data_IF_132720886422
#
_entry.id   IF_132720886422
#
_cell.length_a   1.000
_cell.length_b   1.000
_cell.length_c   1.000
_cell.angle_alpha   90.00
_cell.angle_beta   90.00
_cell.angle_gamma   90.00
#
_symmetry.space_group_name_H-M   'P 1'
#
loop_
_entity.id
_entity.type
_entity.pdbx_description
1 polymer ?
#
# COMPACT_ATOMS: atom_id res chain seq x y z
N UNK A 1 9.20 -10.57 2.46
CA UNK A 1 7.99 -10.51 3.71
C UNK A 1 6.65 -10.89 2.46
N UNK A 2 6.19 -11.59 2.16
CA UNK A 2 5.34 -11.50 1.46
C UNK A 2 3.65 -11.68 1.57
N UNK A 3 3.89 -11.80 3.01
CA UNK A 3 2.67 -12.15 3.58
C UNK A 3 1.58 -11.36 3.70
N UNK A 4 2.18 -9.67 3.69
CA UNK A 4 1.57 -8.20 4.10
C UNK A 4 0.48 -8.28 2.44
N UNK A 5 1.09 -8.28 1.74
CA UNK A 5 0.43 -7.90 0.47
C UNK A 5 -0.71 -8.93 -0.28
N UNK A 6 -0.10 -10.28 0.39
CA UNK A 6 -0.99 -11.96 0.30
C UNK A 6 -2.07 -11.01 0.94
N UNK A 7 -2.32 -10.96 2.30
CA UNK A 7 -3.20 -10.94 2.97
C UNK A 7 -4.59 -9.73 2.40
N UNK A 8 -3.80 -8.67 2.25
CA UNK A 8 -4.57 -7.91 1.68
C UNK A 8 -5.13 -7.63 0.42
N UNK A 9 -4.60 -8.47 -0.50
CA UNK A 9 -4.74 -9.03 -1.82
C UNK A 9 -6.55 -9.87 -1.86
N UNK A 10 -6.01 -11.13 -1.02
CA UNK A 10 -7.36 -11.87 -0.13
C UNK A 10 -8.51 -11.12 0.29
N UNK A 11 -8.36 -10.67 1.64
CA UNK A 11 -9.19 -9.72 2.32
C UNK A 11 -9.95 -8.49 1.36
N UNK A 12 -9.17 -8.30 -0.26
CA UNK A 12 -9.70 -7.31 -1.41
C UNK A 12 -10.49 -8.17 -2.31
N UNK A 13 -10.33 -9.24 -2.25
CA UNK A 13 -11.22 -10.38 -3.16
C UNK A 13 -12.20 -10.89 -2.78
N UNK A 14 -12.67 -10.40 -1.46
CA UNK A 14 -14.02 -10.81 -0.38
C UNK A 14 -15.11 -10.14 -0.78
N UNK A 15 -15.96 -11.60 -1.09
CA UNK A 15 -17.19 -10.67 -1.38
C UNK A 15 -17.81 -9.70 -0.14
N UNK A 16 -17.51 -10.38 1.07
CA UNK A 16 -17.88 -9.00 2.01
C UNK A 16 -17.81 -7.42 2.19
N UNK A 17 -16.62 -7.35 1.12
CA UNK A 17 -15.51 -6.14 0.84
C UNK A 17 -16.96 -5.66 -0.50
N UNK A 18 -17.44 -4.49 -0.44
CA UNK A 18 -18.13 -4.16 -1.73
C UNK A 18 -17.16 -3.38 -2.49
N UNK A 19 -18.05 -3.26 -3.82
CA UNK A 19 -17.04 -2.57 -5.04
C UNK A 19 -17.50 -1.39 -4.43
N UNK A 20 -16.37 -0.71 -4.91
CA UNK A 20 -16.21 0.87 -4.77
C UNK A 20 -16.26 1.43 -3.38
N UNK A 21 -17.06 1.44 -2.65
CA UNK A 21 -17.41 1.42 -1.60
C UNK A 21 -16.46 1.24 -0.36
N UNK A 22 -16.22 -0.48 -0.41
CA UNK A 22 -16.07 -0.75 0.47
C UNK A 22 -14.27 -0.45 0.77
N UNK A 23 -13.60 -0.54 1.68
CA UNK A 23 -12.04 -0.52 2.11
C UNK A 23 -11.14 -1.09 3.08
N UNK A 24 -10.14 -1.81 2.51
CA UNK A 24 -9.68 -2.79 3.21
C UNK A 24 -8.21 -1.77 3.77
N UNK A 25 -8.27 -1.63 5.33
CA UNK A 25 -7.16 -0.92 6.09
C UNK A 25 -6.21 -1.68 6.60
N UNK A 26 -5.13 -1.57 6.23
CA UNK A 26 -3.75 -2.46 6.91
C UNK A 26 -3.20 -1.40 8.40
N UNK A 27 -3.11 -2.32 9.23
CA UNK A 27 -1.98 -1.23 10.52
C UNK A 27 -1.45 -2.32 11.18
N UNK A 28 0.17 -2.60 11.02
CA UNK A 28 1.15 -3.44 11.67
C UNK A 28 0.96 -3.40 13.15
N UNK A 29 1.26 -4.13 13.63
CA UNK A 29 1.14 -4.56 14.89
C UNK A 29 1.73 -3.78 15.67
N UNK A 30 1.86 -3.27 16.78
CA UNK A 30 2.27 -2.39 17.54
C UNK A 30 2.03 -0.85 17.97
N UNK A 31 0.67 -0.47 16.51
CA UNK A 31 -0.20 0.48 16.40
C UNK A 31 -0.91 -0.04 16.79
N UNK A 32 -2.23 1.70 16.74
CA UNK A 32 -3.10 1.48 17.26
C UNK A 32 -4.32 2.23 17.04
N UNK A 33 -5.45 2.99 16.69
CA UNK A 33 -6.25 3.79 16.75
C UNK A 33 -6.41 4.65 17.89
N UNK A 34 -6.41 6.00 17.80
CA UNK A 34 -6.72 7.21 18.83
C UNK A 34 -7.95 7.60 17.99
N UNK A 35 -9.27 6.79 18.20
CA UNK A 35 -10.38 7.43 17.75
C UNK A 35 -10.92 6.44 16.61
N UNK A 36 -12.02 7.15 15.90
CA UNK A 36 -12.49 6.91 14.17
C UNK A 36 -11.52 6.95 13.06
N UNK A 37 -10.59 5.91 12.66
CA UNK A 37 -10.38 6.41 11.19
C UNK A 37 -10.90 6.64 10.31
N UNK A 38 -12.18 6.16 10.10
CA UNK A 38 -13.12 7.00 9.24
C UNK A 38 -13.13 8.21 8.43
N UNK A 39 -12.76 9.28 9.42
CA UNK A 39 -12.43 10.49 8.14
C UNK A 39 -10.97 11.00 7.93
N UNK A 40 -10.28 10.16 8.45
CA UNK A 40 -8.42 10.47 7.86
C UNK A 40 -8.77 9.31 6.62
N UNK A 41 -9.12 8.11 5.87
CA UNK A 41 -9.13 7.10 5.54
C UNK A 41 -10.11 7.81 4.48
N UNK A 42 -11.26 8.15 4.55
CA UNK A 42 -11.93 9.05 3.32
C UNK A 42 -11.09 10.15 2.88
N UNK A 43 -10.33 10.94 3.53
CA UNK A 43 -9.41 12.05 3.14
C UNK A 43 -8.57 11.61 2.35
N UNK A 44 -8.02 10.34 2.97
CA UNK A 44 -6.69 9.79 1.99
C UNK A 44 -7.34 9.39 0.55
N UNK A 45 -8.43 8.56 0.65
CA UNK A 45 -9.18 7.90 -0.59
C UNK A 45 -9.75 9.09 -1.61
N UNK A 46 -9.58 10.37 -1.45
CA UNK A 46 -10.47 11.43 -2.30
C UNK A 46 -9.47 11.67 -3.94
N UNK A 47 -7.89 11.06 -3.76
CA UNK A 47 -7.45 11.32 -4.56
C UNK A 47 -6.72 10.12 -5.49
N UNK A 48 -6.64 8.98 -4.62
CA UNK A 48 -6.33 7.54 -5.45
C UNK A 48 -7.41 6.56 -4.48
N UNK A 49 -7.35 5.37 -5.16
CA UNK A 49 -8.40 4.25 -4.53
C UNK A 49 -7.22 3.52 -3.81
N UNK A 50 -5.50 3.94 -3.56
CA UNK A 50 -5.08 3.13 -2.61
C UNK A 50 -3.88 4.16 -2.21
N UNK A 51 -3.89 4.84 -0.85
CA UNK A 51 -3.02 5.72 0.06
C UNK A 51 -2.41 4.92 0.98
N UNK A 52 -1.03 5.67 1.74
CA UNK A 52 -0.25 5.18 2.45
C UNK A 52 0.39 6.49 3.02
N UNK A 53 0.83 6.31 3.98
CA UNK A 53 1.92 7.61 5.00
C UNK A 53 2.74 7.92 4.31
N UNK A 54 3.25 8.97 3.46
CA UNK A 54 4.53 9.29 3.38
C UNK A 54 5.65 9.87 4.25
N UNK A 55 7.03 8.63 4.22
CA UNK A 55 7.78 9.20 5.18
C UNK A 55 8.71 10.39 4.88
N UNK A 56 8.41 11.38 5.47
CA UNK A 56 9.33 12.66 5.44
C UNK A 56 10.33 12.73 5.85
N UNK A 57 10.83 11.99 6.89
CA UNK A 57 12.38 11.44 6.92
C UNK A 57 13.33 11.11 5.83
N UNK A 58 12.76 10.15 5.47
CA UNK A 58 13.57 8.47 5.11
C UNK A 58 13.17 8.58 3.59
N UNK A 59 14.56 8.61 2.99
CA UNK A 59 14.86 8.07 2.15
C UNK A 59 15.34 6.93 1.96
N UNK A 60 14.75 5.69 1.32
CA UNK A 60 14.68 4.43 2.09
C UNK A 60 15.66 3.87 0.96
N UNK A 61 16.55 4.55 0.60
CA UNK A 61 17.38 3.86 -0.91
C UNK A 61 17.83 2.41 -0.53
N UNK A 62 18.97 2.55 0.79
CA UNK A 62 19.65 1.68 0.86
C UNK A 62 18.43 0.13 1.61
N UNK A 63 17.24 0.23 1.60
CA UNK A 63 16.22 -0.65 1.80
C UNK A 63 15.74 -1.18 0.98
N UNK A 64 15.46 -0.59 -0.34
CA UNK A 64 14.83 -1.08 -1.74
C UNK A 64 15.75 -1.98 -2.19
N UNK A 65 14.61 -2.95 -2.92
CA UNK A 65 15.26 -3.97 -3.47
C UNK A 65 15.61 -4.00 -4.74
N UNK A 66 16.81 -4.03 -5.14
CA UNK A 66 17.02 -3.92 -6.41
C UNK A 66 16.52 -5.00 -7.51
N UNK A 67 15.89 -5.86 -7.02
CA UNK A 67 14.80 -6.71 -7.76
C UNK A 67 13.79 -6.55 -8.28
N UNK A 68 12.96 -5.66 -6.85
CA UNK A 68 11.74 -4.92 -7.04
C UNK A 68 11.99 -3.65 -8.14
N UNK A 69 12.95 -2.80 -8.32
CA UNK A 69 13.56 -1.85 -9.16
C UNK A 69 13.50 -2.45 -10.90
N UNK A 70 14.37 -3.68 -11.01
CA UNK A 70 14.29 -4.53 -12.00
C UNK A 70 13.23 -4.82 -12.58
N UNK A 71 11.90 -5.64 -11.95
CA UNK A 71 10.68 -5.47 -12.05
C UNK A 71 9.61 -4.70 -12.29
N UNK A 72 9.82 -3.26 -11.55
CA UNK A 72 9.61 -1.98 -11.97
C UNK A 72 9.79 -1.80 -13.48
N UNK A 73 10.74 -1.79 -14.07
CA UNK A 73 11.43 -1.28 -15.05
C UNK A 73 12.29 0.20 -14.88
N UNK A 74 12.26 0.51 -13.67
CA UNK A 74 12.71 1.53 -12.79
C UNK A 74 13.96 1.81 -12.59
N UNK A 75 14.73 3.23 -12.27
CA UNK A 75 16.15 3.26 -12.50
C UNK A 75 16.24 3.90 -10.63
N UNK A 76 16.86 3.50 -9.80
CA UNK A 76 17.75 3.58 -8.42
C UNK A 76 16.99 5.25 -8.75
N UNK A 77 17.45 6.19 -9.46
CA UNK A 77 17.09 8.05 -9.29
C UNK A 77 15.59 8.05 -9.04
N UNK A 78 14.89 7.54 -10.10
CA UNK A 78 13.08 7.41 -10.17
C UNK A 78 12.28 6.67 -9.21
N UNK A 79 13.05 6.10 -8.02
CA UNK A 79 12.16 5.53 -7.08
C UNK A 79 12.69 5.26 -5.80
N UNK A 80 14.07 4.87 -5.67
CA UNK A 80 14.84 4.85 -4.65
C UNK A 80 15.48 6.20 -4.23
N UNK A 81 15.83 6.79 -4.77
CA UNK A 81 16.30 8.70 -4.24
C UNK A 81 15.37 9.39 -3.86
N UNK A 82 14.36 8.87 -3.74
CA UNK A 82 12.83 9.44 -3.29
C UNK A 82 12.22 9.37 -2.22
N UNK A 83 11.78 10.10 -1.54
CA UNK A 83 10.96 9.69 -0.32
C UNK A 83 9.67 8.57 -0.06
N UNK A 84 10.01 7.73 0.40
CA UNK A 84 9.17 6.61 0.13
C UNK A 84 7.98 6.83 0.97
N UNK A 85 7.03 5.61 0.76
CA UNK A 85 5.80 5.38 1.46
C UNK A 85 5.83 4.20 2.49
N UNK A 86 5.63 4.75 3.75
CA UNK A 86 5.61 3.95 4.94
C UNK A 86 4.42 2.99 4.85
N UNK A 87 4.46 1.66 4.47
CA UNK A 87 3.65 0.44 4.23
C UNK A 87 2.83 0.06 5.80
N UNK A 88 3.40 0.65 6.97
CA UNK A 88 2.85 0.34 8.24
C UNK A 88 1.26 1.03 8.40
N UNK A 89 0.80 1.73 7.83
CA UNK A 89 -0.58 2.60 7.71
C UNK A 89 -0.55 2.98 6.35
N UNK A 90 -1.39 1.36 5.79
CA UNK A 90 -2.11 1.72 3.96
C UNK A 90 -3.57 1.16 4.14
N UNK A 91 -4.18 1.80 3.07
CA UNK A 91 -5.76 1.44 2.63
C UNK A 91 -6.17 1.66 1.31
N UNK A 92 -6.65 0.72 1.35
CA UNK A 92 -7.35 0.12 -0.30
C UNK A 92 -9.05 0.22 -0.83
N UNK A 93 -9.43 1.30 -0.84
CA UNK A 93 -10.57 0.98 -2.03
C UNK A 93 -10.87 -0.04 -2.69
N UNK A 94 -11.26 -0.99 -2.66
CA UNK A 94 -12.04 -1.93 -3.72
C UNK A 94 -12.40 -1.61 -4.94
N UNK A 95 -11.31 -1.69 -5.99
CA UNK A 95 -12.00 -1.46 -7.25
C UNK A 95 -10.78 -2.10 -7.95
N UNK A 96 -10.81 -2.12 -9.75
CA UNK A 96 -10.16 -3.01 -9.96
C UNK A 96 -8.25 -2.73 -9.91
N UNK A 97 -8.14 -1.35 -10.08
CA UNK A 97 -7.20 -0.49 -9.85
C UNK A 97 -6.34 -0.70 -8.42
N UNK A 98 -6.81 -0.94 -7.66
CA UNK A 98 -6.27 -1.36 -6.15
C UNK A 98 -6.11 -2.42 -6.34
N UNK A 99 -6.93 -3.77 -6.82
CA UNK A 99 -6.55 -4.92 -6.83
C UNK A 99 -5.24 -5.20 -7.83
N UNK A 100 -5.25 -4.44 -8.98
CA UNK A 100 -3.93 -4.73 -9.69
C UNK A 100 -2.96 -4.11 -9.26
N UNK A 101 -2.63 -2.89 -8.22
CA UNK A 101 -1.47 -2.49 -7.26
C UNK A 101 -1.08 -3.46 -6.70
N UNK A 102 -2.28 -4.47 -5.57
CA UNK A 102 -1.56 -5.28 -5.11
C UNK A 102 -0.99 -6.54 -5.58
N UNK A 103 -1.35 -7.03 -6.79
CA UNK A 103 -0.70 -8.28 -7.72
C UNK A 103 0.51 -7.66 -8.39
N UNK A 104 0.39 -6.61 -8.05
CA UNK A 104 2.01 -5.81 -8.77
C UNK A 104 2.72 -6.02 -7.72
N UNK A 105 2.45 -5.68 -6.61
CA UNK A 105 3.14 -5.64 -5.38
C UNK A 105 3.76 -7.04 -4.94
N UNK A 106 2.76 -8.13 -4.94
CA UNK A 106 3.18 -9.26 -5.00
C UNK A 106 3.65 -9.65 -5.87
N UNK A 107 4.21 -9.65 -6.97
CA UNK A 107 5.06 -10.10 -8.18
C UNK A 107 6.25 -9.63 -7.81
N UNK A 108 6.50 -8.10 -7.62
CA UNK A 108 7.81 -7.20 -7.14
C UNK A 108 8.27 -7.58 -5.83
N UNK A 109 7.70 -8.42 -4.39
CA UNK A 109 8.20 -9.03 -3.62
C UNK A 109 8.48 -10.28 -3.72
N UNK A 110 8.34 -11.02 -4.41
CA UNK A 110 8.61 -12.20 -4.79
C UNK A 110 9.70 -12.59 -5.55
#
# INVERSE_FOLDING_TARGET
WLWKPHLILRTLQDEAVPWHTGVVLWLDAGNFFVGDPQPVVARALQGSDVAAMRLKCCVESDWTSAEALRRLGGSHHTIADRPQLGAYFVVFRKTATALGFVEDWLRCAE
#
